data_IF_563604476908
#
_entry.id   IF_563604476908
#
_cell.length_a   1.000
_cell.length_b   1.000
_cell.length_c   1.000
_cell.angle_alpha   90.00
_cell.angle_beta   90.00
_cell.angle_gamma   90.00
#
_symmetry.space_group_name_H-M   'P 1'
#
loop_
_entity.id
_entity.type
_entity.pdbx_description
1 polymer ?
#
# COMPACT_ATOMS: atom_id res chain seq x y z
N UNK A 1 42.93 41.31 6.31
CA UNK A 1 41.65 40.95 5.76
C UNK A 1 41.73 39.95 4.92
N UNK A 2 41.70 38.64 5.40
CA UNK A 2 41.25 37.24 5.20
C UNK A 2 39.42 36.72 4.77
N UNK A 3 39.38 36.56 3.52
CA UNK A 3 38.12 36.49 2.77
C UNK A 3 38.11 34.81 3.09
N UNK A 4 36.78 35.16 3.88
CA UNK A 4 36.58 33.49 3.99
C UNK A 4 35.53 32.34 3.13
N UNK A 5 36.38 31.92 2.22
CA UNK A 5 35.89 30.97 1.21
C UNK A 5 34.82 30.17 1.60
N UNK A 6 33.28 30.51 1.07
CA UNK A 6 31.95 29.64 1.35
C UNK A 6 32.64 28.36 1.00
N UNK A 7 32.12 27.35 1.81
CA UNK A 7 31.79 25.82 1.30
C UNK A 7 31.10 25.98 0.05
N UNK A 8 32.05 25.08 -0.90
CA UNK A 8 31.18 24.45 -2.48
C UNK A 8 30.23 22.99 -1.66
N UNK A 9 28.41 23.47 -2.16
CA UNK A 9 27.65 22.63 -1.88
C UNK A 9 28.35 21.18 -2.85
N UNK A 10 28.55 20.39 -2.01
CA UNK A 10 28.29 19.04 -2.97
C UNK A 10 27.13 18.78 -3.53
N UNK A 11 26.74 18.96 -5.13
CA UNK A 11 26.24 18.51 -5.71
C UNK A 11 25.55 17.23 -5.00
N UNK A 12 24.38 16.79 -4.10
CA UNK A 12 23.60 15.20 -4.37
C UNK A 12 23.68 14.87 -5.60
N UNK A 13 23.83 14.08 -5.54
CA UNK A 13 22.87 12.69 -6.32
C UNK A 13 23.78 12.42 -8.01
N UNK A 14 25.02 12.84 -8.26
CA UNK A 14 25.25 12.03 -9.21
C UNK A 14 25.80 10.74 -8.93
N UNK A 15 25.29 10.13 -9.32
CA UNK A 15 25.71 8.27 -9.00
C UNK A 15 26.19 8.00 -10.38
N UNK A 16 27.07 7.06 -10.06
CA UNK A 16 28.31 6.68 -11.40
C UNK A 16 27.33 5.72 -11.83
N UNK A 17 27.03 5.61 -13.27
CA UNK A 17 26.52 4.77 -13.87
C UNK A 17 27.45 3.37 -14.10
N UNK A 18 27.31 2.46 -14.16
CA UNK A 18 27.97 1.02 -15.13
C UNK A 18 29.21 1.10 -15.05
N UNK A 19 30.24 0.82 -14.72
CA UNK A 19 31.25 0.75 -15.07
C UNK A 19 31.73 0.76 -16.68
N UNK A 20 30.87 -0.19 -16.92
CA UNK A 20 31.18 -0.17 -18.75
C UNK A 20 30.43 0.82 -19.32
N UNK A 21 29.66 1.43 -19.02
CA UNK A 21 28.88 2.30 -19.89
C UNK A 21 29.41 4.03 -19.70
N UNK A 22 30.06 4.18 -18.40
CA UNK A 22 30.62 5.42 -18.11
C UNK A 22 28.77 6.30 -17.92
N UNK A 23 28.19 5.95 -17.68
CA UNK A 23 26.45 6.39 -17.67
C UNK A 23 26.35 7.49 -16.33
N UNK A 24 26.68 8.46 -16.59
CA UNK A 24 25.98 9.66 -15.34
C UNK A 24 24.46 9.34 -15.32
N UNK A 25 24.06 9.23 -14.54
CA UNK A 25 22.03 9.60 -14.28
C UNK A 25 22.35 10.43 -13.11
N UNK A 26 21.41 11.80 -13.72
CA UNK A 26 20.45 12.98 -13.01
C UNK A 26 19.09 12.50 -13.13
N UNK A 27 18.57 12.75 -11.66
CA UNK A 27 17.49 13.21 -11.64
C UNK A 27 16.70 13.86 -13.06
N UNK A 28 15.72 13.49 -13.75
CA UNK A 28 14.93 14.32 -14.80
C UNK A 28 13.70 15.05 -14.57
N UNK A 29 13.00 14.38 -13.32
CA UNK A 29 11.77 14.75 -13.04
C UNK A 29 11.84 14.18 -10.96
N UNK A 30 11.91 15.21 -9.77
CA UNK A 30 12.11 14.54 -8.91
C UNK A 30 10.97 14.10 -7.98
N UNK A 31 10.98 13.57 -6.92
CA UNK A 31 9.42 12.40 -6.91
C UNK A 31 8.35 13.54 -6.03
N UNK A 32 8.47 14.88 -6.28
CA UNK A 32 7.35 15.44 -5.54
C UNK A 32 6.74 16.34 -7.00
N UNK A 33 7.82 16.19 -8.06
CA UNK A 33 7.60 17.21 -9.08
C UNK A 33 6.26 16.69 -10.01
N UNK A 34 5.15 17.24 -10.62
CA UNK A 34 4.68 16.29 -11.24
C UNK A 34 4.37 16.80 -12.72
N UNK A 35 4.93 16.30 -13.67
CA UNK A 35 5.03 16.62 -15.52
C UNK A 35 3.27 17.31 -15.34
N UNK A 36 3.37 18.23 -16.05
CA UNK A 36 1.93 18.34 -16.83
C UNK A 36 1.43 17.84 -18.32
N UNK A 37 0.14 17.20 -17.68
CA UNK A 37 -0.54 16.25 -18.72
C UNK A 37 -1.95 17.28 -19.18
N UNK A 38 -2.60 16.90 -20.29
CA UNK A 38 -3.79 17.84 -20.95
C UNK A 38 -4.79 16.63 -20.56
N UNK A 39 -5.02 16.78 -18.87
CA UNK A 39 -6.19 15.92 -18.60
C UNK A 39 -7.26 16.60 -18.04
N UNK A 40 -7.85 18.24 -18.61
CA UNK A 40 -8.47 18.72 -17.82
C UNK A 40 -8.74 18.69 -16.04
N UNK A 41 -7.95 18.71 -16.02
CA UNK A 41 -7.63 18.70 -14.23
C UNK A 41 -6.84 19.69 -13.32
N UNK A 42 -6.91 20.69 -12.66
CA UNK A 42 -6.16 21.22 -12.23
C UNK A 42 -5.09 20.89 -11.34
N UNK A 43 -3.87 21.88 -11.54
CA UNK A 43 -2.36 21.24 -10.90
C UNK A 43 -2.76 20.88 -9.76
N UNK A 44 -3.20 21.59 -8.95
CA UNK A 44 -3.36 21.23 -7.23
C UNK A 44 -4.11 19.86 -7.04
N UNK A 45 -5.54 19.43 -8.40
CA UNK A 45 -6.33 18.37 -8.04
C UNK A 45 -5.12 17.30 -7.91
N UNK A 46 -4.40 17.19 -9.30
CA UNK A 46 -3.26 16.42 -9.91
C UNK A 46 -2.49 15.81 -8.66
N UNK A 47 -2.06 16.81 -8.13
CA UNK A 47 -0.76 16.83 -6.52
C UNK A 47 -1.64 16.35 -5.53
N UNK A 48 -2.31 16.50 -5.74
CA UNK A 48 -3.11 15.75 -4.28
C UNK A 48 -3.55 14.49 -4.51
N UNK A 49 -3.79 13.63 -5.89
CA UNK A 49 -4.38 12.77 -6.48
C UNK A 49 -2.82 11.81 -6.49
N UNK A 50 -1.86 12.66 -6.84
CA UNK A 50 -0.39 11.56 -6.41
C UNK A 50 0.14 11.24 -5.72
N UNK A 51 0.08 12.55 -4.65
CA UNK A 51 0.28 12.42 -3.00
C UNK A 51 0.01 11.33 -2.63
N UNK A 52 -1.76 11.30 -2.41
CA UNK A 52 -2.87 10.27 -1.67
C UNK A 52 -2.21 8.90 -2.45
N UNK A 53 -2.46 8.53 -3.72
CA UNK A 53 -2.02 7.13 -4.60
C UNK A 53 -0.76 6.67 -4.20
N UNK A 54 0.62 7.66 -4.00
CA UNK A 54 2.16 7.31 -3.29
C UNK A 54 2.03 6.76 -1.74
N UNK A 55 0.77 7.36 -0.89
CA UNK A 55 0.45 6.48 0.64
C UNK A 55 0.13 5.84 -0.06
N UNK A 56 -1.28 5.01 -0.49
CA UNK A 56 -2.15 3.83 -1.19
C UNK A 56 -0.72 2.84 -1.44
N UNK A 57 0.13 2.94 -2.11
CA UNK A 57 1.02 2.25 -3.17
C UNK A 57 1.82 1.56 -1.94
N UNK A 58 2.80 2.78 -1.01
CA UNK A 58 3.93 2.68 -0.06
C UNK A 58 2.94 1.31 0.66
N UNK A 59 1.94 1.63 1.51
CA UNK A 59 0.87 0.50 2.34
C UNK A 59 0.33 -0.44 1.73
N UNK A 60 -0.22 -0.39 -0.06
CA UNK A 60 -0.19 -1.82 -0.69
C UNK A 60 0.93 -2.92 -0.70
N UNK A 61 1.95 -1.98 -1.01
CA UNK A 61 3.78 -2.29 -0.97
C UNK A 61 4.38 -3.58 0.18
N UNK A 62 3.39 -2.53 1.45
CA UNK A 62 3.58 -3.14 2.85
C UNK A 62 2.93 -4.29 3.42
N UNK A 63 1.64 -4.04 2.85
CA UNK A 63 0.96 -5.15 3.16
C UNK A 63 0.82 -6.80 2.16
N UNK A 64 1.43 -6.60 0.70
CA UNK A 64 1.60 -7.57 -0.09
C UNK A 64 3.16 -8.07 0.88
N UNK A 65 4.02 -7.74 0.98
CA UNK A 65 5.03 -8.43 1.73
C UNK A 65 4.56 -9.09 3.25
N UNK A 66 3.34 -8.26 4.11
CA UNK A 66 3.26 -8.39 5.54
C UNK A 66 2.68 -10.09 4.96
N UNK A 67 1.84 -10.43 3.86
CA UNK A 67 0.99 -11.89 3.70
C UNK A 67 1.77 -12.40 2.85
N UNK A 68 2.56 -12.41 2.53
CA UNK A 68 4.35 -13.18 2.05
C UNK A 68 5.01 -13.47 3.27
N UNK A 69 5.36 -12.67 3.89
CA UNK A 69 5.93 -12.77 5.35
C UNK A 69 4.91 -13.83 6.43
N UNK A 70 3.83 -13.77 6.38
CA UNK A 70 2.77 -14.37 7.54
C UNK A 70 2.08 -15.66 6.65
N UNK A 71 2.28 -16.07 5.15
CA UNK A 71 2.35 -17.05 4.21
C UNK A 71 3.50 -18.12 4.43
N UNK A 72 4.53 -18.13 4.40
CA UNK A 72 6.05 -18.50 5.10
C UNK A 72 5.84 -18.65 6.21
N UNK A 73 5.47 -18.29 7.63
CA UNK A 73 5.28 -18.49 8.66
C UNK A 73 4.43 -18.81 9.52
N UNK A 74 3.07 -18.98 8.60
CA UNK A 74 1.65 -19.59 9.36
C UNK A 74 2.16 -21.07 9.57
N UNK A 75 1.42 -21.88 10.92
CA UNK A 75 1.57 -23.07 11.01
C UNK A 75 0.47 -23.71 11.82
N UNK A 76 0.35 -24.83 12.20
CA UNK A 76 -0.74 -25.39 13.49
C UNK A 76 -2.19 -26.19 12.86
N UNK A 77 -3.07 -26.76 12.96
CA UNK A 77 -4.23 -27.34 12.28
C UNK A 77 -4.75 -26.27 11.23
N UNK A 78 -4.72 -25.25 10.80
CA UNK A 78 -5.77 -24.70 10.13
C UNK A 78 -4.11 -24.52 8.88
N UNK A 79 -3.44 -24.77 9.26
CA UNK A 79 -2.21 -24.35 7.95
C UNK A 79 -2.08 -24.57 6.73
N UNK A 80 -2.77 -25.30 6.24
CA UNK A 80 -3.14 -25.31 4.16
C UNK A 80 -4.22 -24.14 4.27
N UNK A 81 -5.37 -23.99 5.08
CA UNK A 81 -6.61 -23.37 4.40
C UNK A 81 -5.66 -21.59 4.16
N UNK A 82 -5.42 -21.38 5.12
CA UNK A 82 -4.23 -20.44 5.89
C UNK A 82 -3.70 -20.14 4.90
N UNK A 83 -2.23 -20.81 4.79
CA UNK A 83 -1.20 -20.82 4.18
C UNK A 83 -2.06 -20.68 1.97
N UNK A 84 -2.72 -20.86 1.85
CA UNK A 84 -3.24 -20.55 0.40
C UNK A 84 -4.20 -19.37 0.44
N UNK A 85 -5.12 -19.20 1.35
CA UNK A 85 -5.87 -17.78 1.67
C UNK A 85 -4.51 -16.42 1.72
N UNK A 86 -3.87 -16.91 2.40
CA UNK A 86 -2.55 -15.40 2.34
C UNK A 86 -1.58 -15.32 0.96
N UNK A 87 -2.02 -16.63 0.26
CA UNK A 87 -1.52 -16.47 -1.07
C UNK A 87 -1.99 -15.76 -1.98
N UNK A 88 -3.46 -16.43 -1.83
CA UNK A 88 -4.18 -15.48 -2.79
C UNK A 88 -4.31 -14.29 -2.70
N UNK A 89 -4.61 -13.61 -1.04
CA UNK A 89 -5.15 -12.25 -0.99
C UNK A 89 -3.48 -11.84 -1.61
N UNK A 90 -2.35 -12.40 -1.30
CA UNK A 90 -1.24 -11.64 -1.71
C UNK A 90 -1.33 -10.67 -3.17
N UNK A 91 -1.35 -12.12 -4.08
CA UNK A 91 -1.73 -11.99 -5.67
C UNK A 91 -3.01 -10.88 -5.71
N UNK A 92 -4.11 -10.56 -4.94
CA UNK A 92 -4.84 -9.77 -5.46
C UNK A 92 -3.99 -8.09 -5.23
N UNK A 93 -3.36 -8.39 -3.86
CA UNK A 93 -2.80 -6.80 -3.40
C UNK A 93 -2.07 -6.51 -4.49
N UNK A 94 -1.03 -7.64 -4.91
CA UNK A 94 -0.07 -7.44 -6.01
C UNK A 94 -0.36 -6.85 -6.73
N UNK A 95 -1.57 -7.20 -7.60
CA UNK A 95 -2.34 -6.98 -9.06
C UNK A 95 -2.85 -5.38 -8.66
N UNK A 96 -3.25 -5.03 -7.53
CA UNK A 96 -3.60 -3.79 -7.40
C UNK A 96 -2.18 -2.66 -7.57
N UNK A 97 -1.04 -3.00 -6.84
CA UNK A 97 0.16 -2.30 -6.94
C UNK A 97 0.06 -1.63 -7.99
N UNK A 98 0.36 -2.53 -8.93
CA UNK A 98 0.63 -1.91 -10.44
C UNK A 98 -0.44 -0.79 -11.02
N UNK A 99 -1.59 -1.01 -10.81
CA UNK A 99 -2.70 -0.42 -10.63
C UNK A 99 -2.47 0.88 -10.30
N UNK A 100 -2.06 0.96 -9.18
CA UNK A 100 -2.10 2.31 -8.77
C UNK A 100 -0.85 3.01 -9.10
N UNK A 101 0.64 2.15 -9.75
CA UNK A 101 1.60 2.99 -10.09
C UNK A 101 1.59 3.03 -11.13
N UNK A 102 0.75 2.65 -12.08
CA UNK A 102 0.44 3.28 -13.36
C UNK A 102 -0.66 4.88 -13.29
N UNK A 103 -1.36 4.38 -12.47
CA UNK A 103 -2.43 5.57 -12.15
C UNK A 103 -1.82 7.20 -11.66
N UNK A 104 -0.42 6.35 -10.64
CA UNK A 104 0.85 7.50 -10.90
C UNK A 104 0.66 8.38 -12.06
N UNK A 105 1.80 7.37 -12.77
CA UNK A 105 2.07 8.08 -14.03
C UNK A 105 0.96 8.63 -14.66
N UNK A 106 0.25 8.01 -15.10
CA UNK A 106 -0.72 8.70 -15.98
C UNK A 106 -1.56 9.70 -15.36
N UNK A 107 -0.95 10.33 -14.22
CA UNK A 107 -1.36 11.99 -13.51
C UNK A 107 -0.10 12.88 -13.75
N UNK A 108 1.15 11.96 -14.17
CA UNK A 108 2.36 12.85 -14.54
C UNK A 108 3.19 13.21 -12.96
N UNK A 109 3.00 12.00 -12.20
CA UNK A 109 3.36 11.83 -10.61
C UNK A 109 4.60 10.94 -11.09
N UNK A 110 5.32 10.76 -10.05
CA UNK A 110 6.64 9.93 -9.82
C UNK A 110 5.83 8.99 -8.71
N UNK A 111 6.26 7.41 -8.90
CA UNK A 111 5.87 6.58 -7.93
C UNK A 111 7.24 5.95 -7.29
N UNK A 112 6.89 6.39 -5.52
CA UNK A 112 7.30 5.47 -4.66
C UNK A 112 7.38 3.85 -4.75
N UNK A 113 8.10 3.62 -4.91
CA UNK A 113 8.35 1.74 -5.01
C UNK A 113 9.98 1.36 -4.86
N UNK A 114 10.63 2.06 -4.23
CA UNK A 114 11.94 0.98 -3.67
C UNK A 114 11.79 0.85 -2.21
N UNK A 115 12.79 -0.19 -1.86
CA UNK A 115 11.75 -0.76 -0.65
C UNK A 115 11.88 0.31 0.53
N UNK A 116 13.39 0.92 0.46
CA UNK A 116 13.29 1.67 1.36
C UNK A 116 12.55 3.22 1.48
N UNK A 117 12.22 3.85 0.27
CA UNK A 117 10.87 5.29 0.01
C UNK A 117 9.49 4.11 0.46
N UNK A 118 9.17 3.16 0.56
CA UNK A 118 8.57 2.03 1.46
C UNK A 118 8.01 2.32 2.59
N UNK A 119 9.65 1.95 2.80
CA UNK A 119 9.44 1.63 4.89
C UNK A 119 9.76 3.08 5.18
N UNK A 120 9.61 4.27 5.12
CA UNK A 120 9.66 5.46 5.12
C UNK A 120 8.56 5.90 5.06
N UNK A 121 7.44 5.59 4.23
CA UNK A 121 6.18 6.40 3.71
C UNK A 121 4.83 5.18 4.36
N UNK A 122 5.29 4.06 4.23
CA UNK A 122 4.00 3.42 4.84
C UNK A 122 3.50 3.78 6.30
N UNK A 123 2.23 4.19 6.98
CA UNK A 123 1.57 4.23 8.03
C UNK A 123 1.16 2.42 8.43
N UNK A 124 1.36 1.32 7.75
CA UNK A 124 1.19 -0.14 8.36
C UNK A 124 2.30 -0.22 9.55
N UNK A 125 2.17 -0.80 10.35
CA UNK A 125 3.10 -0.87 11.59
C UNK A 125 3.98 -1.93 11.47
N UNK A 126 4.73 -1.85 11.27
CA UNK A 126 6.42 -2.50 11.32
C UNK A 126 6.07 -4.28 12.66
N UNK A 127 5.89 -5.11 11.56
CA UNK A 127 5.57 -6.26 12.25
C UNK A 127 6.87 -7.16 12.82
N UNK A 128 6.95 -7.75 14.36
CA UNK A 128 8.03 -8.29 14.35
C UNK A 128 9.04 -9.46 13.65
N UNK A 129 10.00 -9.68 13.78
CA UNK A 129 11.03 -10.36 12.83
C UNK A 129 10.19 -11.89 12.84
N UNK A 130 10.08 -12.20 14.24
CA UNK A 130 9.73 -13.23 14.49
C UNK A 130 9.11 -13.85 14.02
N UNK A 131 8.23 -15.25 14.66
CA UNK A 131 7.19 -15.84 14.19
C UNK A 131 6.03 -15.87 15.52
N UNK A 132 4.89 -14.82 14.61
CA UNK A 132 3.74 -15.18 15.93
C UNK A 132 2.65 -16.08 16.30
N UNK A 133 1.66 -15.94 16.81
CA UNK A 133 0.48 -16.59 16.58
C UNK A 133 -0.23 -16.16 15.67
N UNK A 134 -0.84 -17.69 15.26
CA UNK A 134 -1.46 -17.53 13.95
C UNK A 134 -2.82 -15.90 14.25
N UNK A 135 -3.67 -16.42 15.34
CA UNK A 135 -4.60 -15.31 15.76
C UNK A 135 -4.10 -13.94 15.65
N UNK A 136 -2.55 -13.52 16.18
CA UNK A 136 -1.92 -12.41 16.14
C UNK A 136 -1.22 -11.80 14.73
N UNK A 137 -1.04 -13.04 14.07
CA UNK A 137 -0.66 -12.20 12.63
C UNK A 137 -2.25 -11.74 11.72
N UNK A 138 -3.26 -12.60 12.17
CA UNK A 138 -4.35 -12.41 11.36
C UNK A 138 -5.09 -11.23 11.73
N UNK A 139 -4.81 -10.40 13.29
CA UNK A 139 -5.25 -9.15 13.28
C UNK A 139 -4.50 -8.42 13.06
N UNK A 140 -3.45 -9.01 13.09
CA UNK A 140 -2.80 -7.56 12.74
C UNK A 140 -2.65 -7.03 10.75
N UNK A 141 -2.95 -8.18 10.27
CA UNK A 141 -3.21 -8.08 9.06
C UNK A 141 -4.58 -7.35 8.87
N UNK A 142 -5.94 -7.49 9.92
CA UNK A 142 -6.80 -7.18 9.44
C UNK A 142 -6.77 -5.65 9.74
N UNK A 143 -5.50 -5.23 10.83
CA UNK A 143 -5.31 -3.98 11.16
C UNK A 143 -4.43 -3.30 9.68
N UNK A 144 -4.13 -3.76 9.44
CA UNK A 144 -3.24 -3.26 8.05
C UNK A 144 -4.11 -2.70 6.85
N UNK A 145 -5.23 -3.71 6.56
CA UNK A 145 -6.43 -3.83 5.87
C UNK A 145 -6.94 -2.12 6.29
N UNK A 146 -7.54 -1.91 7.50
CA UNK A 146 -7.68 -0.92 8.43
C UNK A 146 -6.96 0.50 7.99
N UNK A 147 -5.99 0.37 7.87
CA UNK A 147 -5.29 1.90 7.63
C UNK A 147 -5.14 1.78 5.72
N UNK A 148 -5.17 0.91 5.09
CA UNK A 148 -5.16 1.05 3.54
C UNK A 148 -7.04 1.76 3.23
N UNK A 149 -7.77 0.96 3.93
CA UNK A 149 -9.10 1.29 3.79
C UNK A 149 -9.36 2.95 4.40
N UNK A 150 -9.12 3.27 5.48
CA UNK A 150 -8.86 4.84 5.93
C UNK A 150 -8.68 5.79 4.93
N UNK A 151 -7.14 5.47 4.21
CA UNK A 151 -6.83 6.17 3.31
C UNK A 151 -7.26 5.75 2.19
N UNK A 152 -8.24 4.84 1.42
CA UNK A 152 -8.83 4.34 0.09
C UNK A 152 -10.11 5.60 0.14
N UNK A 153 -10.85 5.87 1.45
CA UNK A 153 -11.70 6.52 1.74
C UNK A 153 -11.49 8.19 1.79
N UNK A 154 -10.40 8.51 2.22
CA UNK A 154 -10.25 9.77 2.57
C UNK A 154 -9.91 10.14 0.95
N UNK A 155 -9.55 8.84 0.02
CA UNK A 155 -9.16 9.45 -1.19
C UNK A 155 -10.14 9.67 -2.33
N UNK A 156 -11.34 8.80 -1.98
CA UNK A 156 -12.54 8.72 -2.41
C UNK A 156 -13.25 10.10 -2.42
N UNK A 157 -13.09 11.00 -1.32
CA UNK A 157 -13.99 12.01 -1.05
C UNK A 157 -12.86 13.07 -1.63
N UNK A 158 -11.67 13.38 -1.70
CA UNK A 158 -10.58 14.21 -2.40
C UNK A 158 -10.72 14.13 -3.91
N UNK A 159 -10.79 12.81 -4.26
CA UNK A 159 -11.13 12.63 -5.87
C UNK A 159 -12.67 13.36 -6.55
N UNK A 160 -13.45 12.86 -5.66
CA UNK A 160 -14.73 13.00 -6.23
C UNK A 160 -14.58 14.67 -5.68
N UNK A 161 -14.41 15.55 -5.33
CA UNK A 161 -14.58 17.17 -5.10
C UNK A 161 -13.14 17.47 -5.88
N UNK A 162 -12.57 16.92 -6.54
CA UNK A 162 -11.37 17.44 -7.25
C UNK A 162 -11.54 16.72 -9.01
N UNK A 163 -12.78 16.13 -9.18
CA UNK A 163 -13.69 15.42 -10.34
C UNK A 163 -12.18 14.50 -10.47
N UNK A 164 -11.70 14.08 -10.06
CA UNK A 164 -10.75 13.10 -10.75
C UNK A 164 -11.61 11.71 -10.71
N UNK A 165 -12.43 11.84 -11.82
CA UNK A 165 -13.58 10.64 -11.39
C UNK A 165 -13.00 9.43 -12.33
N UNK A 166 -11.63 8.91 -12.67
CA UNK A 166 -11.20 7.83 -13.30
C UNK A 166 -9.89 7.05 -11.91
N UNK A 167 -9.87 8.36 -11.06
CA UNK A 167 -8.79 7.90 -10.10
C UNK A 167 -9.94 7.73 -8.89
N UNK A 168 -11.00 8.37 -8.90
CA UNK A 168 -12.38 7.72 -7.88
C UNK A 168 -12.74 6.29 -8.37
N UNK A 169 -12.59 6.33 -9.07
CA UNK A 169 -13.65 4.70 -9.65
C UNK A 169 -12.49 3.74 -9.81
N UNK A 170 -10.88 4.06 -9.99
CA UNK A 170 -10.00 3.11 -9.30
C UNK A 170 -9.91 2.15 -7.77
N UNK A 171 -10.13 3.53 -7.30
CA UNK A 171 -10.31 3.50 -5.38
C UNK A 171 -11.79 2.72 -5.50
N UNK A 172 -12.53 3.23 -5.57
CA UNK A 172 -14.20 2.58 -5.17
C UNK A 172 -14.10 1.38 -5.80
N UNK A 173 -13.87 0.91 -7.12
CA UNK A 173 -14.33 -0.21 -7.76
C UNK A 173 -13.23 -1.42 -7.81
N UNK A 174 -12.18 -0.62 -7.73
CA UNK A 174 -10.47 -1.73 -7.54
C UNK A 174 -10.46 -2.45 -6.34
N UNK A 175 -9.71 -0.91 -5.49
CA UNK A 175 -9.07 -1.68 -4.15
C UNK A 175 -9.99 -1.58 -3.39
N UNK A 176 -11.26 -0.45 -3.19
CA UNK A 176 -11.89 -0.73 -1.19
C UNK A 176 -12.40 -2.01 -1.51
N UNK A 177 -13.10 -2.41 -2.60
CA UNK A 177 -14.20 -3.61 -2.38
C UNK A 177 -13.24 -5.11 -2.08
N UNK A 178 -11.83 -5.28 -3.04
CA UNK A 178 -11.15 -5.92 -2.44
C UNK A 178 -10.67 -5.75 -1.27
N UNK A 179 -10.14 -4.84 -0.51
CA UNK A 179 -10.23 -5.15 0.82
C UNK A 179 -11.00 -4.87 1.88
N UNK A 180 -12.28 -4.50 1.33
CA UNK A 180 -13.21 -4.75 2.46
C UNK A 180 -13.53 -6.51 2.41
N UNK A 181 -13.34 -7.52 1.35
CA UNK A 181 -13.55 -8.83 0.98
C UNK A 181 -12.17 -9.61 1.78
N UNK A 182 -11.04 -8.81 1.80
CA UNK A 182 -9.90 -9.67 2.41
C UNK A 182 -10.41 -9.47 4.16
N UNK A 183 -10.46 -8.58 4.80
CA UNK A 183 -10.92 -8.53 5.89
C UNK A 183 -12.08 -9.14 6.24
N UNK A 184 -13.23 -8.98 5.27
CA UNK A 184 -14.21 -10.11 5.52
C UNK A 184 -13.81 -11.67 5.55
N UNK A 185 -12.78 -11.89 4.99
CA UNK A 185 -12.57 -13.21 4.82
C UNK A 185 -11.27 -14.04 6.06
N UNK A 186 -10.41 -13.19 5.85
CA UNK A 186 -9.69 -13.01 7.57
C UNK A 186 -10.45 -13.10 8.62
N UNK A 187 -10.91 -12.13 8.85
CA UNK A 187 -11.88 -12.16 10.25
C UNK A 187 -12.67 -13.19 10.64
N UNK A 188 -13.19 -14.12 9.86
CA UNK A 188 -13.82 -14.77 9.93
C UNK A 188 -12.97 -16.32 10.77
N UNK A 189 -11.51 -15.95 11.08
CA UNK A 189 -10.65 -17.00 11.50
C UNK A 189 -10.44 -16.30 12.54
N UNK A 190 -10.66 -15.20 13.19
CA UNK A 190 -10.72 -14.53 14.19
C UNK A 190 -12.17 -14.64 15.00
N UNK A 191 -13.19 -15.26 14.67
CA UNK A 191 -14.14 -15.54 15.98
C UNK A 191 -14.04 -16.66 16.75
N UNK A 192 -14.42 -16.59 18.25
CA UNK A 192 -14.45 -17.57 19.22
C UNK A 192 -15.25 -18.15 19.05
N UNK A 193 -16.54 -18.04 18.54
CA UNK A 193 -17.98 -18.32 18.82
C UNK A 193 -18.53 -18.90 17.82
N UNK A 194 -19.26 -19.88 18.01
CA UNK A 194 -20.37 -20.32 16.29
C UNK A 194 -21.23 -19.18 16.06
N UNK A 195 -20.73 -19.28 14.73
CA UNK A 195 -21.69 -17.61 13.84
C UNK A 195 -23.70 -18.53 14.19
N UNK A 196 -23.57 -19.81 14.43
CA UNK A 196 -24.80 -20.33 14.46
C UNK A 196 -25.28 -20.29 15.76
N UNK A 197 -25.84 -19.88 16.84
CA UNK A 197 -26.38 -19.93 18.26
C UNK A 197 -27.32 -21.51 17.74
N UNK A 198 -26.58 -22.46 17.93
CA UNK A 198 -27.62 -23.76 18.14
C UNK A 198 -28.40 -23.48 19.21
N UNK A 199 -28.96 -22.49 19.64
CA UNK A 199 -29.97 -21.96 20.88
C UNK A 199 -31.19 -23.27 21.29
N UNK A 200 -30.57 -22.31 22.06
CA UNK A 200 -31.75 -22.70 23.21
C UNK A 200 -33.32 -23.70 23.05
N UNK A 201 -33.22 -23.96 21.77
CA UNK A 201 -34.11 -24.51 21.38
C UNK A 201 -34.10 -26.09 21.93
N UNK A 202 -34.77 -26.00 23.54
CA UNK A 202 -35.44 -27.35 24.32
C UNK A 202 -35.09 -27.46 25.57
N UNK A 203 -35.69 -26.24 25.83
CA UNK A 203 -36.03 -27.13 27.34
C UNK A 203 -37.60 -26.75 27.25
N UNK A 204 -38.08 -27.97 27.13
CA UNK A 204 -39.61 -28.29 27.21
C UNK A 204 -39.71 -29.65 27.37
N UNK A 205 -39.93 -29.51 29.06
CA UNK A 205 -40.67 -30.74 29.57
C UNK A 205 -39.92 -31.33 29.93
#
# INVERSE_FOLDING_TARGET
>A
MTTKTAPTQKSAGMMEGQPHLKQRSREIQTFQQIRSLPLGLSEQAVGQSVTMLNQILADSITLYDLYKKQHWQIAGPTFYQLHLLLDTHAEEVEGSIDLIAERIQMRGGVTCGMPFDVAEKTKIERPPMGVESVSAMLARTVNAHATVIRTIREGIELTEHNKDYGTNDLLMSGLLRMHEMQVWMISQHLVDTPLIDEGNGRKGE
#
